data_IF_097835318493
#
_entry.id   IF_097835318493
#
_cell.length_a   1.000
_cell.length_b   1.000
_cell.length_c   1.000
_cell.angle_alpha   90.00
_cell.angle_beta   90.00
_cell.angle_gamma   90.00
#
_symmetry.space_group_name_H-M   'P 1'
#
loop_
_entity.id
_entity.type
_entity.pdbx_description
1 polymer ?
#
# COMPACT_ATOMS: atom_id res chain seq x y z
N UNK A 1 2.97 -10.37 -21.90
CA UNK A 1 4.13 -10.98 -21.56
C UNK A 1 5.69 -10.79 -21.90
N UNK A 2 6.29 -10.36 -20.87
CA UNK A 2 7.68 -9.70 -21.23
C UNK A 2 8.64 -10.67 -21.44
N UNK A 3 8.21 -11.80 -21.40
CA UNK A 3 8.93 -12.96 -21.68
C UNK A 3 10.39 -13.22 -20.81
N UNK A 4 10.01 -12.31 -19.94
CA UNK A 4 11.77 -12.49 -18.49
C UNK A 4 11.58 -13.43 -17.48
N UNK A 5 10.12 -14.33 -17.81
CA UNK A 5 10.18 -15.35 -16.52
C UNK A 5 10.15 -15.18 -14.82
N UNK A 6 9.80 -13.49 -14.98
CA UNK A 6 8.89 -13.32 -13.69
C UNK A 6 7.44 -12.64 -14.14
N UNK A 7 6.67 -12.81 -13.05
CA UNK A 7 4.91 -12.14 -13.43
C UNK A 7 4.39 -11.30 -12.54
N UNK A 8 4.25 -10.36 -12.79
CA UNK A 8 4.43 -9.29 -11.97
C UNK A 8 3.95 -7.78 -12.61
N UNK A 9 3.33 -6.75 -12.01
CA UNK A 9 2.62 -5.55 -12.73
C UNK A 9 3.41 -5.29 -13.90
N UNK A 10 4.71 -5.44 -14.39
CA UNK A 10 5.26 -5.38 -16.13
C UNK A 10 3.98 -6.61 -17.04
N UNK A 11 3.87 -7.70 -16.46
CA UNK A 11 2.79 -8.22 -17.33
C UNK A 11 1.08 -8.20 -16.99
N UNK A 12 0.83 -7.13 -16.06
CA UNK A 12 -0.30 -6.83 -16.05
C UNK A 12 -0.38 -5.46 -16.84
N UNK A 13 0.38 -4.69 -17.18
CA UNK A 13 0.86 -3.74 -17.88
C UNK A 13 0.47 -3.76 -19.46
N UNK A 14 1.19 -5.46 -19.92
CA UNK A 14 1.33 -5.85 -21.32
C UNK A 14 -0.06 -6.05 -21.41
N UNK A 15 -0.82 -6.82 -20.41
CA UNK A 15 -2.32 -7.45 -20.85
C UNK A 15 -3.20 -6.16 -20.62
N UNK A 16 -2.97 -4.99 -20.26
CA UNK A 16 -4.03 -4.56 -20.86
C UNK A 16 -3.41 -3.50 -21.74
N UNK A 17 -2.28 -3.54 -22.21
CA UNK A 17 -2.14 -2.92 -23.67
C UNK A 17 -2.74 -3.60 -24.58
N UNK A 18 -2.66 -4.70 -24.33
CA UNK A 18 -3.20 -5.69 -25.44
C UNK A 18 -5.21 -5.43 -25.87
N UNK A 19 -5.45 -5.80 -24.73
CA UNK A 19 -6.60 -5.43 -24.33
C UNK A 19 -7.29 -3.74 -25.06
N UNK A 20 -6.56 -2.67 -24.76
CA UNK A 20 -6.77 -1.84 -25.20
C UNK A 20 -7.02 -1.28 -26.45
N UNK A 21 -5.73 -2.43 -27.26
CA UNK A 21 -5.44 -2.04 -28.48
C UNK A 21 -6.17 -3.56 -29.34
N UNK A 22 -7.18 -4.28 -28.90
CA UNK A 22 -7.90 -5.35 -29.32
C UNK A 22 -6.65 -6.46 -29.99
N UNK A 23 -5.53 -6.51 -29.21
CA UNK A 23 -3.95 -6.76 -29.85
C UNK A 23 -4.16 -8.29 -29.11
N UNK A 24 -5.20 -9.60 -29.26
CA UNK A 24 -4.80 -10.58 -29.05
C UNK A 24 -3.33 -11.31 -29.02
N UNK A 25 -2.37 -11.27 -28.72
CA UNK A 25 -1.57 -11.57 -28.57
C UNK A 25 -0.82 -11.53 -27.62
N UNK A 26 -1.26 -10.70 -26.49
CA UNK A 26 -1.34 -10.72 -25.07
C UNK A 26 -2.26 -11.38 -24.40
N UNK A 27 -3.50 -12.29 -24.70
CA UNK A 27 -4.44 -13.23 -24.24
C UNK A 27 -3.82 -14.40 -23.94
N UNK A 28 -3.94 -14.74 -23.04
CA UNK A 28 -3.59 -15.95 -21.55
C UNK A 28 -4.37 -16.86 -21.28
N UNK A 29 -5.97 -16.60 -21.67
CA UNK A 29 -7.12 -17.07 -21.19
C UNK A 29 -7.83 -18.24 -22.54
N UNK A 30 -8.88 -18.29 -22.35
CA UNK A 30 -8.77 -19.86 -21.39
C UNK A 30 -7.54 -20.67 -21.83
N UNK A 31 -7.49 -21.32 -20.01
CA UNK A 31 -6.51 -22.38 -19.86
C UNK A 31 -6.99 -23.69 -19.57
N UNK A 32 -5.91 -24.56 -20.11
CA UNK A 32 -5.80 -26.15 -19.97
C UNK A 32 -4.86 -26.31 -19.09
N UNK A 33 -4.81 -27.66 -18.19
CA UNK A 33 -3.94 -27.90 -17.07
C UNK A 33 -3.99 -27.37 -15.76
N UNK A 34 -3.18 -27.40 -15.29
CA UNK A 34 -3.22 -27.05 -13.51
C UNK A 34 -1.55 -25.55 -13.54
N UNK A 35 -1.48 -25.05 -12.37
CA UNK A 35 -0.48 -24.02 -11.78
C UNK A 35 0.63 -24.69 -11.45
N UNK A 36 1.86 -24.73 -12.08
CA UNK A 36 2.25 -23.82 -13.00
C UNK A 36 2.44 -23.75 -14.66
N UNK A 37 1.42 -25.26 -14.75
CA UNK A 37 1.26 -25.80 -16.31
C UNK A 37 0.56 -25.80 -17.28
N UNK A 38 -0.23 -24.37 -16.64
CA UNK A 38 -1.39 -24.05 -17.97
C UNK A 38 -0.43 -24.20 -19.25
N UNK A 39 -1.74 -24.65 -20.12
CA UNK A 39 -1.74 -24.28 -22.12
C UNK A 39 -2.63 -23.64 -22.04
N UNK A 40 -2.49 -22.23 -22.76
CA UNK A 40 -3.00 -21.30 -23.10
C UNK A 40 -4.03 -21.56 -23.97
N UNK A 41 -5.14 -21.08 -24.27
CA UNK A 41 -6.08 -21.99 -25.49
C UNK A 41 -6.78 -20.70 -26.23
N UNK A 42 -6.31 -19.53 -26.28
CA UNK A 42 -6.84 -17.86 -27.08
C UNK A 42 -7.70 -18.33 -27.23
N UNK A 43 -8.99 -17.65 -27.47
CA UNK A 43 -10.36 -17.58 -27.61
C UNK A 43 -10.84 -15.92 -28.45
N UNK A 44 -10.11 -15.40 -28.51
CA UNK A 44 -10.01 -13.68 -29.19
C UNK A 44 -10.74 -13.43 -28.36
N UNK A 45 -10.93 -13.25 -27.02
CA UNK A 45 -11.88 -12.36 -26.20
C UNK A 45 -11.23 -12.46 -24.92
N UNK A 46 -10.64 -11.09 -24.67
CA UNK A 46 -10.22 -10.62 -23.18
C UNK A 46 -11.48 -10.61 -22.24
N UNK A 47 -11.07 -11.31 -21.64
CA UNK A 47 -12.27 -11.68 -20.67
C UNK A 47 -11.57 -12.08 -18.95
N UNK A 48 -12.50 -12.60 -18.20
CA UNK A 48 -12.30 -12.96 -16.76
C UNK A 48 -11.59 -14.63 -16.26
N UNK A 49 -11.43 -15.24 -18.01
CA UNK A 49 -10.44 -16.55 -18.03
C UNK A 49 -9.31 -16.12 -17.73
N UNK A 50 -8.84 -15.05 -18.64
CA UNK A 50 -7.91 -14.21 -18.63
C UNK A 50 -7.00 -13.75 -17.10
N UNK A 51 -7.75 -12.94 -16.52
CA UNK A 51 -7.16 -12.43 -15.59
C UNK A 51 -7.16 -13.45 -14.81
N UNK A 52 -8.36 -14.50 -14.39
CA UNK A 52 -8.08 -15.74 -13.14
C UNK A 52 -6.85 -16.35 -13.67
N UNK A 53 -6.48 -16.58 -14.84
CA UNK A 53 -5.34 -17.01 -15.63
C UNK A 53 -3.72 -16.55 -14.53
N UNK A 54 -3.66 -15.31 -15.05
CA UNK A 54 -3.00 -13.96 -14.31
C UNK A 54 -3.10 -14.50 -13.02
N UNK A 55 -3.74 -14.11 -12.24
CA UNK A 55 -4.08 -14.10 -10.84
C UNK A 55 -3.69 -15.83 -10.02
N UNK A 56 -4.37 -16.38 -10.92
CA UNK A 56 -3.32 -18.13 -10.25
C UNK A 56 -2.04 -18.40 -10.31
N UNK A 57 -1.45 -17.58 -11.45
CA UNK A 57 -0.04 -17.96 -11.83
C UNK A 57 1.05 -16.75 -11.30
N UNK A 58 0.33 -15.50 -10.36
CA UNK A 58 0.48 -14.65 -9.62
C UNK A 58 0.84 -15.04 -8.35
N UNK A 59 -0.10 -15.87 -7.77
CA UNK A 59 0.11 -16.42 -6.60
C UNK A 59 1.08 -17.73 -6.26
N UNK A 60 0.78 -18.44 -7.20
CA UNK A 60 2.07 -19.76 -7.14
C UNK A 60 3.27 -18.88 -7.20
N UNK A 61 3.52 -18.09 -8.34
CA UNK A 61 4.72 -17.52 -8.26
C UNK A 61 5.43 -16.74 -7.30
N UNK A 62 4.64 -15.93 -6.28
CA UNK A 62 4.93 -15.00 -5.19
C UNK A 62 5.20 -16.08 -4.33
N UNK A 63 4.28 -17.41 -4.37
CA UNK A 63 4.49 -18.07 -3.20
C UNK A 63 6.02 -18.82 -3.05
N UNK A 64 6.38 -18.92 -4.07
CA UNK A 64 7.29 -19.92 -4.51
C UNK A 64 8.65 -19.40 -4.50
N UNK A 65 8.75 -17.68 -4.83
CA UNK A 65 10.16 -16.85 -5.23
C UNK A 65 10.07 -15.98 -4.14
N UNK A 66 10.69 -15.87 -3.32
CA UNK A 66 11.06 -14.26 -2.69
C UNK A 66 11.23 -13.13 -3.97
N UNK A 67 10.24 -12.24 -3.51
CA UNK A 67 10.63 -10.68 -4.09
C UNK A 67 12.11 -10.57 -3.48
N UNK A 68 12.55 -9.52 -4.75
CA UNK A 68 13.72 -8.62 -3.78
C UNK A 68 14.13 -7.29 -4.38
N UNK A 69 14.11 -6.51 -4.20
CA UNK A 69 13.96 -4.93 -4.11
C UNK A 69 15.57 -4.97 -4.65
N UNK A 70 15.79 -5.22 -5.66
CA UNK A 70 17.38 -5.23 -6.39
C UNK A 70 17.78 -3.47 -6.40
N UNK A 71 18.87 -2.89 -6.78
CA UNK A 71 19.45 -1.92 -6.52
C UNK A 71 18.78 -1.03 -7.81
N UNK A 72 17.41 -0.49 -7.77
CA UNK A 72 16.98 0.02 -8.96
C UNK A 72 17.32 1.37 -9.03
N UNK A 73 17.54 1.51 -10.43
CA UNK A 73 17.86 3.42 -11.03
C UNK A 73 16.59 3.98 -10.87
N UNK A 74 16.44 4.99 -9.78
CA UNK A 74 15.68 6.00 -10.35
C UNK A 74 14.88 6.30 -11.73
N UNK A 75 13.66 6.75 -12.19
CA UNK A 75 13.17 6.94 -12.86
C UNK A 75 12.14 7.57 -12.45
N UNK A 76 11.78 9.08 -13.32
CA UNK A 76 10.50 9.80 -12.69
C UNK A 76 10.81 10.72 -11.55
N UNK A 77 11.72 10.55 -11.26
CA UNK A 77 11.80 11.37 -9.93
C UNK A 77 10.93 10.65 -8.29
N UNK A 78 10.86 10.98 -7.14
CA UNK A 78 10.10 10.46 -6.07
C UNK A 78 8.75 10.80 -6.40
N UNK A 79 7.71 9.91 -5.94
CA UNK A 79 6.22 9.39 -5.70
C UNK A 79 6.00 10.66 -4.71
N UNK A 80 5.13 11.05 -4.95
CA UNK A 80 4.60 11.66 -3.26
C UNK A 80 3.66 10.72 -2.88
N UNK A 81 3.99 10.53 -1.44
CA UNK A 81 3.71 9.62 -0.29
C UNK A 81 3.47 10.07 1.07
N UNK A 82 2.23 10.00 1.19
CA UNK A 82 1.63 10.33 2.82
C UNK A 82 1.20 9.52 2.85
N UNK A 83 1.57 9.75 4.31
CA UNK A 83 0.31 9.58 5.65
C UNK A 83 -0.90 10.00 5.90
N UNK A 84 -2.19 9.66 5.56
CA UNK A 84 -3.48 10.41 5.69
C UNK A 84 -4.14 8.97 6.83
N UNK A 85 -4.26 10.21 7.84
CA UNK A 85 -4.99 8.87 9.16
C UNK A 85 -3.88 7.54 9.13
N UNK A 86 -4.53 6.62 8.82
CA UNK A 86 -4.66 5.11 9.02
C UNK A 86 -3.56 4.37 7.91
N UNK A 87 -4.00 5.39 6.95
CA UNK A 87 -3.69 5.34 5.33
C UNK A 87 -2.38 5.50 4.75
N UNK A 88 -1.63 5.41 3.91
CA UNK A 88 -0.84 5.41 2.92
C UNK A 88 -1.23 5.62 1.55
N UNK A 89 -1.09 7.42 1.48
CA UNK A 89 -1.52 7.36 -0.04
C UNK A 89 -0.47 7.86 -0.90
N UNK A 90 -0.22 6.42 -2.12
CA UNK A 90 0.59 6.94 -3.10
C UNK A 90 -0.04 7.91 -4.28
N UNK A 91 0.69 9.00 -4.90
CA UNK A 91 0.39 9.52 -5.53
C UNK A 91 0.78 9.31 -6.90
N UNK A 92 0.11 9.06 -8.15
CA UNK A 92 0.73 7.97 -9.16
C UNK A 92 1.09 9.17 -10.20
N UNK A 93 1.91 9.37 -11.10
CA UNK A 93 2.05 9.74 -12.53
C UNK A 93 1.21 9.73 -13.34
N UNK A 94 0.96 10.84 -13.75
CA UNK A 94 -0.19 10.81 -15.14
C UNK A 94 0.41 9.68 -16.00
N UNK A 95 -0.79 9.02 -16.72
CA UNK A 95 -0.73 7.71 -17.80
C UNK A 95 -0.42 6.95 -16.86
N UNK A 96 -0.26 6.73 -15.45
CA UNK A 96 -0.28 5.13 -14.74
C UNK A 96 -1.38 4.29 -15.18
N UNK A 97 -1.27 2.93 -15.33
CA UNK A 97 -1.66 1.82 -16.01
C UNK A 97 -1.38 0.94 -15.13
N UNK A 98 -0.43 0.53 -14.51
CA UNK A 98 -0.47 -0.41 -13.68
C UNK A 98 1.28 0.05 -12.99
N UNK A 99 1.11 -0.96 -11.99
CA UNK A 99 2.44 -0.32 -10.59
C UNK A 99 2.66 -1.78 -9.56
N UNK A 100 3.58 -1.65 -9.36
CA UNK A 100 4.27 -2.22 -7.87
C UNK A 100 4.79 -1.74 -6.89
N UNK A 101 4.75 -1.65 -5.81
CA UNK A 101 5.13 -1.21 -4.92
C UNK A 101 5.43 -2.35 -3.42
N UNK A 102 6.12 -2.20 -3.14
CA UNK A 102 7.04 -3.35 -2.43
C UNK A 102 7.32 -2.14 -1.18
N UNK A 103 7.14 -2.50 0.18
CA UNK A 103 7.12 -2.24 1.39
C UNK A 103 7.69 -3.18 2.38
N UNK A 104 8.81 -2.69 3.09
CA UNK A 104 9.67 -2.72 3.49
C UNK A 104 9.50 -2.30 5.34
N UNK A 105 9.35 -3.25 6.42
CA UNK A 105 8.96 -2.65 7.88
C UNK A 105 9.39 -3.49 8.87
N UNK A 106 9.60 -2.23 9.89
CA UNK A 106 10.08 -3.52 11.00
C UNK A 106 9.33 -4.93 11.44
N UNK A 107 9.73 -5.97 11.29
CA UNK A 107 8.50 -7.34 11.59
C UNK A 107 7.74 -7.33 12.88
N UNK A 108 8.40 -6.77 14.30
CA UNK A 108 8.04 -6.49 15.29
C UNK A 108 6.82 -6.04 15.64
N UNK A 109 6.72 -5.05 14.58
CA UNK A 109 5.66 -3.70 14.73
C UNK A 109 4.66 -3.04 14.19
N UNK A 110 4.13 -4.03 13.27
CA UNK A 110 3.31 -3.78 12.18
C UNK A 110 2.57 -4.95 11.50
N UNK A 111 1.21 -4.59 11.04
CA UNK A 111 0.43 -5.11 10.43
C UNK A 111 0.27 -4.24 9.39
N UNK A 112 0.64 -4.38 8.08
CA UNK A 112 0.23 -3.52 6.75
C UNK A 112 -1.02 -4.54 6.48
N UNK A 113 -1.79 -3.80 5.80
CA UNK A 113 -2.67 -4.67 4.94
C UNK A 113 -3.09 -4.14 3.99
N UNK A 114 -3.48 -3.90 2.60
CA UNK A 114 -3.77 -3.49 1.72
C UNK A 114 -5.69 -3.77 1.79
N UNK A 115 -5.73 -2.46 1.84
CA UNK A 115 -7.04 -2.17 1.34
C UNK A 115 -6.90 -1.88 -0.17
N UNK A 116 -7.80 -2.99 -0.34
CA UNK A 116 -8.46 -2.90 -1.98
C UNK A 116 -9.61 -2.14 -1.80
N UNK A 117 -9.59 -0.79 -2.68
CA UNK A 117 -10.47 0.06 -2.61
C UNK A 117 -11.67 -0.73 -3.57
N UNK A 118 -12.21 -1.81 -2.87
CA UNK A 118 -13.30 -2.50 -3.45
C UNK A 118 -14.23 -1.75 -4.14
N UNK A 119 -14.30 -0.82 -3.99
CA UNK A 119 -15.64 0.16 -4.89
C UNK A 119 -15.46 0.73 -6.34
N UNK A 120 -14.07 -0.24 -6.55
CA UNK A 120 -13.94 0.29 -8.20
C UNK A 120 -13.48 -1.25 -8.72
N UNK A 121 -14.37 -1.32 -9.30
CA UNK A 121 -15.15 -2.79 -10.33
C UNK A 121 -13.60 -3.27 -11.58
N UNK A 122 -12.95 -1.90 -11.84
CA UNK A 122 -12.34 -1.70 -13.08
C UNK A 122 -10.94 -1.49 -12.34
N UNK A 123 -10.52 -2.18 -11.41
CA UNK A 123 -9.39 -2.31 -10.66
C UNK A 123 -8.69 -3.60 -10.47
N UNK A 124 -8.26 -4.30 -10.69
CA UNK A 124 -7.09 -5.46 -10.07
C UNK A 124 -5.80 -5.14 -9.31
N UNK A 125 -6.05 -5.63 -8.09
CA UNK A 125 -4.95 -5.60 -7.09
C UNK A 125 -4.73 -7.18 -6.65
N UNK A 126 -3.27 -7.30 -6.58
CA UNK A 126 -2.98 -8.23 -6.04
C UNK A 126 -2.16 -8.14 -4.59
N UNK A 127 -2.03 -8.33 -3.77
CA UNK A 127 -1.02 -8.65 -2.84
C UNK A 127 -0.35 -9.58 -1.97
N UNK A 128 0.53 -9.86 -1.85
CA UNK A 128 1.31 -10.43 -1.02
C UNK A 128 1.79 -10.18 0.59
N UNK A 129 1.54 -10.57 1.60
CA UNK A 129 1.98 -10.12 3.10
C UNK A 129 2.98 -11.50 3.82
N UNK A 130 4.02 -10.86 4.19
CA UNK A 130 5.06 -11.67 4.81
C UNK A 130 5.67 -10.76 6.66
N UNK A 131 4.70 -10.91 7.26
CA UNK A 131 5.05 -10.53 8.41
C UNK A 131 5.97 -11.00 9.34
N UNK A 132 6.17 -12.48 9.03
CA UNK A 132 7.81 -12.59 9.69
C UNK A 132 9.26 -11.91 9.30
N UNK A 133 9.06 -11.30 7.87
CA UNK A 133 10.22 -10.19 7.05
C UNK A 133 9.80 -9.26 7.35
N UNK A 134 8.67 -8.96 7.94
CA UNK A 134 8.08 -7.39 7.50
C UNK A 134 8.42 -6.83 5.91
N UNK A 135 7.77 -7.91 5.09
CA UNK A 135 7.81 -7.07 3.64
C UNK A 135 6.02 -7.33 2.95
N UNK A 136 5.67 -6.48 2.62
CA UNK A 136 4.84 -6.56 1.65
C UNK A 136 4.76 -5.84 0.28
N UNK A 137 4.44 -7.12 -0.57
CA UNK A 137 4.00 -6.15 -2.24
C UNK A 137 2.81 -6.54 -2.44
N UNK A 138 2.38 -4.97 -3.13
CA UNK A 138 1.16 -4.71 -3.83
C UNK A 138 1.41 -4.79 -5.31
N UNK A 139 0.45 -5.76 -6.70
CA UNK A 139 0.79 -5.22 -7.71
C UNK A 139 -1.10 -4.66 -7.76
N UNK A 140 -0.95 -3.78 -9.03
CA UNK A 140 -2.09 -3.31 -9.30
C UNK A 140 -2.11 -3.04 -10.62
N UNK A 141 -3.52 -2.95 -11.32
CA UNK A 141 -3.71 -2.29 -12.50
C UNK A 141 -4.94 -1.74 -12.68
N UNK A 142 -5.53 -0.71 -13.78
CA UNK A 142 -6.54 0.10 -13.50
C UNK A 142 -6.57 -0.43 -15.22
N UNK A 143 -7.98 -1.21 -15.17
CA UNK A 143 -8.81 -1.73 -16.15
C UNK A 143 -9.84 -0.27 -17.10
N UNK A 144 -9.64 0.69 -16.29
CA UNK A 144 -10.32 1.87 -16.80
C UNK A 144 -9.63 2.71 -17.02
N UNK A 145 -9.83 3.18 -18.73
CA UNK A 145 -9.28 4.17 -19.71
C UNK A 145 -8.56 5.30 -19.05
N UNK A 146 -8.86 5.34 -17.92
CA UNK A 146 -9.02 7.23 -17.41
C UNK A 146 -7.79 7.19 -16.99
N UNK A 147 -6.85 6.58 -16.38
CA UNK A 147 -5.85 6.52 -15.59
C UNK A 147 -5.94 6.26 -14.00
N UNK A 148 -5.33 5.37 -13.00
CA UNK A 148 -5.04 5.46 -11.71
C UNK A 148 -4.42 7.08 -11.16
N UNK A 149 -4.60 7.54 -9.96
CA UNK A 149 -4.32 8.98 -9.75
C UNK A 149 -3.81 8.51 -8.20
N UNK A 150 -3.97 7.54 -7.64
CA UNK A 150 -3.73 7.13 -6.39
C UNK A 150 -3.76 5.53 -6.22
N UNK A 151 -2.99 5.17 -5.00
CA UNK A 151 -2.87 4.02 -4.15
C UNK A 151 -2.99 4.05 -3.48
N UNK A 152 -3.88 3.58 -2.39
CA UNK A 152 -3.69 3.71 -1.08
C UNK A 152 -3.38 2.03 -0.35
N UNK A 153 -2.88 2.14 0.78
CA UNK A 153 -2.41 1.01 1.79
C UNK A 153 -2.70 1.42 3.09
N UNK A 154 -3.62 0.20 3.64
CA UNK A 154 -4.06 0.92 5.31
C UNK A 154 -2.70 0.35 5.73
N UNK A 155 -1.95 1.01 6.61
CA UNK A 155 -0.91 1.30 7.61
C UNK A 155 -1.03 1.46 8.82
N UNK A 156 -1.51 0.35 9.76
CA UNK A 156 -1.89 0.10 10.87
C UNK A 156 -0.43 0.17 11.88
N UNK A 157 0.00 0.27 12.53
CA UNK A 157 0.69 0.12 13.97
C UNK A 157 0.53 -0.51 14.82
N UNK A 158 0.75 -1.47 15.18
CA UNK A 158 0.76 -2.50 16.64
C UNK A 158 1.77 -1.87 17.91
N UNK A 159 2.72 -1.12 17.64
CA UNK A 159 2.96 -0.48 18.37
C UNK A 159 2.57 1.23 18.25
N UNK A 160 2.49 1.70 19.56
CA UNK A 160 2.45 3.31 20.02
C UNK A 160 4.09 3.80 19.19
N UNK A 161 4.73 3.31 18.37
CA UNK A 161 5.75 4.11 18.45
C UNK A 161 5.74 4.21 16.54
N UNK A 162 6.16 5.12 16.35
CA UNK A 162 6.73 5.97 14.87
C UNK A 162 7.67 4.49 14.66
N UNK A 163 7.20 4.48 13.19
CA UNK A 163 8.26 3.36 12.75
C UNK A 163 8.81 4.27 11.33
N UNK A 164 9.86 3.36 10.86
CA UNK A 164 10.36 3.74 9.76
C UNK A 164 10.30 2.63 8.68
N UNK A 165 9.69 3.00 7.66
CA UNK A 165 9.69 1.77 6.54
C UNK A 165 10.60 2.67 5.19
N UNK A 166 10.89 1.02 4.65
CA UNK A 166 10.99 1.70 3.08
C UNK A 166 9.72 1.14 2.23
N UNK A 167 9.85 1.85 0.89
CA UNK A 167 8.75 1.91 0.16
C UNK A 167 9.24 1.59 -1.39
N UNK A 168 9.88 0.97 -1.89
CA UNK A 168 9.91 0.92 -3.26
C UNK A 168 8.71 0.73 -4.46
N UNK A 169 9.37 1.42 -5.75
CA UNK A 169 7.71 1.05 -6.85
C UNK A 169 8.71 1.12 -7.80
N UNK A 170 7.81 0.47 -8.91
CA UNK A 170 7.83 0.84 -10.28
C UNK A 170 6.36 0.98 -10.87
N UNK A 171 6.20 1.76 -11.74
CA UNK A 171 4.93 2.39 -12.23
C UNK A 171 4.75 2.10 -13.68
N UNK A 172 4.10 1.61 -14.41
CA UNK A 172 4.30 1.36 -16.05
C UNK A 172 2.82 2.38 -16.16
N UNK A 173 3.56 2.55 -17.43
CA UNK A 173 2.87 3.37 -18.18
C UNK A 173 2.23 2.36 -19.86
N UNK A 174 1.85 3.04 -20.77
CA UNK A 174 1.18 2.20 -21.79
C UNK A 174 2.21 1.77 -22.48
N UNK A 175 2.50 0.11 -23.11
CA UNK A 175 3.25 0.08 -23.91
C UNK A 175 4.19 -0.60 -23.18
N UNK A 176 4.00 -1.05 -21.67
CA UNK A 176 4.71 -1.46 -20.72
C UNK A 176 5.84 -0.26 -20.36
N UNK A 177 6.01 0.71 -20.69
CA UNK A 177 6.75 1.68 -20.43
C UNK A 177 6.76 2.13 -18.67
N UNK A 178 8.43 1.79 -17.97
CA UNK A 178 8.52 2.58 -17.09
C UNK A 178 8.57 4.24 -17.06
N UNK A 179 7.35 4.68 -16.55
CA UNK A 179 7.52 6.10 -16.08
C UNK A 179 7.58 6.94 -14.94
N UNK A 180 7.95 5.71 -13.98
CA UNK A 180 8.41 6.26 -12.73
C UNK A 180 8.86 4.67 -12.00
N UNK A 181 10.17 4.88 -11.09
CA UNK A 181 10.77 3.66 -10.47
C UNK A 181 11.39 4.79 -9.52
N UNK A 182 11.60 4.10 -7.97
CA UNK A 182 12.58 4.74 -7.37
C UNK A 182 12.09 3.94 -5.69
N UNK A 183 12.81 4.76 -4.89
CA UNK A 183 12.95 4.26 -2.84
C UNK A 183 12.93 5.23 -2.35
N UNK A 184 12.01 5.34 -1.68
CA UNK A 184 12.04 5.83 -0.21
C UNK A 184 11.70 5.49 1.40
N UNK A 185 12.50 6.26 1.90
CA UNK A 185 11.98 6.11 3.45
C UNK A 185 11.06 6.77 3.57
N UNK A 186 9.70 6.39 4.52
CA UNK A 186 8.89 6.82 5.24
C UNK A 186 8.92 6.97 6.32
N UNK A 187 8.70 7.86 7.30
CA UNK A 187 8.16 7.83 8.75
C UNK A 187 6.63 7.68 8.90
N UNK A 188 6.49 6.67 9.67
CA UNK A 188 4.98 6.19 9.86
C UNK A 188 4.36 6.88 11.35
N UNK A 189 3.86 7.20 11.51
CA UNK A 189 3.69 7.96 12.48
C UNK A 189 2.58 6.81 13.28
N UNK A 190 2.60 6.86 14.85
CA UNK A 190 1.64 5.69 15.28
C UNK A 190 0.28 6.50 15.61
N UNK A 191 -0.57 6.22 15.05
CA UNK A 191 -1.78 6.93 15.84
C UNK A 191 -2.44 5.89 16.99
N UNK A 192 -2.98 6.29 17.66
CA UNK A 192 -3.72 5.29 18.73
C UNK A 192 -4.73 4.89 18.24
N UNK A 193 -5.33 3.90 18.76
CA UNK A 193 -6.43 3.59 18.32
C UNK A 193 -7.86 3.85 19.33
N UNK A 194 -7.54 4.58 20.55
CA UNK A 194 -8.53 4.75 21.55
C UNK A 194 -8.41 6.64 22.08
N UNK A 195 -9.03 7.01 22.27
CA UNK A 195 -8.64 8.33 23.22
C UNK A 195 -8.36 7.90 24.51
N UNK A 196 -7.13 8.12 24.81
CA UNK A 196 -6.87 7.82 26.34
C UNK A 196 -6.06 9.06 27.29
N UNK A 197 -6.22 9.35 28.22
CA UNK A 197 -5.71 10.06 29.00
C UNK A 197 -4.66 9.61 29.99
N UNK A 198 -3.76 9.98 30.20
CA UNK A 198 -2.42 8.95 30.91
C UNK A 198 -2.11 9.76 32.17
N UNK A 199 -1.76 8.77 33.15
CA UNK A 199 -1.55 9.15 34.94
C UNK A 199 -0.08 10.07 34.50
N UNK A 200 -0.30 11.08 35.15
CA UNK A 200 1.26 12.35 34.86
C UNK A 200 2.17 11.77 35.64
N UNK A 201 3.76 12.36 35.03
CA UNK A 201 4.70 11.24 35.37
C UNK A 201 5.67 12.64 35.81
N UNK A 202 6.20 12.90 36.35
CA UNK A 202 6.39 11.81 37.84
C UNK A 202 5.12 12.30 38.68
N UNK A 203 4.53 11.72 39.42
CA UNK A 203 3.60 11.94 40.62
C UNK A 203 3.94 10.99 41.91
N UNK A 204 4.22 12.04 43.16
CA UNK A 204 4.61 13.18 42.90
C UNK A 204 5.53 13.55 42.18
N UNK A 205 5.12 15.26 41.65
CA UNK A 205 5.76 16.57 40.90
C UNK A 205 6.39 17.51 41.74
N UNK A 206 7.49 17.68 41.17
CA UNK A 206 8.54 19.01 41.66
C UNK A 206 9.78 19.31 40.66
N UNK A 207 9.25 20.75 40.22
CA UNK A 207 8.02 21.71 39.43
C UNK A 207 6.80 20.66 38.66
N UNK A 208 8.01 20.09 38.22
CA UNK A 208 7.26 19.33 36.93
C UNK A 208 6.50 18.08 36.65
N UNK A 209 5.65 17.84 35.59
CA UNK A 209 5.25 17.09 35.04
C UNK A 209 4.96 16.86 33.83
N UNK A 210 4.94 15.59 33.44
CA UNK A 210 3.96 15.54 32.23
C UNK A 210 3.12 14.51 31.79
N UNK A 211 2.08 14.88 31.66
CA UNK A 211 0.46 14.17 30.65
C UNK A 211 0.97 14.02 29.31
N UNK A 212 0.41 12.52 29.14
CA UNK A 212 0.37 12.25 28.16
C UNK A 212 -1.38 11.75 27.79
N UNK A 213 -1.48 12.03 26.28
CA UNK A 213 -2.63 12.29 25.78
C UNK A 213 -3.20 11.21 24.54
N UNK A 214 -3.79 10.43 24.42
CA UNK A 214 -3.47 9.71 22.97
C UNK A 214 -5.70 10.44 22.10
N UNK A 215 -4.65 10.55 21.33
CA UNK A 215 -6.13 10.98 19.92
C UNK A 215 -6.11 9.93 18.86
N UNK A 216 -7.04 9.08 18.36
CA UNK A 216 -7.25 8.35 17.44
C UNK A 216 -7.58 9.51 16.01
N UNK A 217 -8.45 10.52 16.27
CA UNK A 217 -8.36 11.06 14.93
C UNK A 217 -8.06 12.84 15.34
N UNK A 218 -7.64 13.59 14.27
CA UNK A 218 -7.65 14.83 14.42
C UNK A 218 -8.98 15.53 14.67
N UNK A 219 -9.19 16.53 15.87
CA UNK A 219 -10.56 17.07 16.64
C UNK A 219 -10.18 18.06 17.26
N UNK A 220 -11.22 18.62 17.69
CA UNK A 220 -10.84 19.90 19.24
C UNK A 220 -10.93 19.57 20.28
N UNK A 221 -9.32 19.48 20.83
CA UNK A 221 -9.22 18.88 22.10
C UNK A 221 -9.10 19.90 23.29
N UNK A 222 -9.61 19.85 24.27
CA UNK A 222 -9.88 20.73 25.48
C UNK A 222 -9.22 19.84 26.08
N UNK A 223 -8.38 20.22 27.27
CA UNK A 223 -7.47 19.77 28.50
C UNK A 223 -7.97 20.66 29.59
N UNK A 224 -7.94 20.03 30.47
CA UNK A 224 -8.48 21.15 32.05
C UNK A 224 -8.18 20.54 33.05
N UNK A 225 -7.53 21.34 34.05
CA UNK A 225 -7.25 20.84 35.64
C UNK A 225 -8.46 21.48 36.34
N UNK A 226 -8.81 20.65 37.28
CA UNK A 226 -9.90 20.67 37.94
C UNK A 226 -9.40 20.87 39.53
N UNK A 227 -9.69 21.94 40.58
CA UNK A 227 -9.46 21.07 41.82
C UNK A 227 -10.44 19.92 42.44
N UNK A 228 -10.46 19.88 43.82
CA UNK A 228 -11.12 18.67 44.69
C UNK A 228 -12.65 18.81 44.58
N UNK A 229 -12.85 20.37 44.44
CA UNK A 229 -14.13 20.89 44.31
C UNK A 229 -14.73 20.91 43.34
N UNK A 230 -14.12 20.21 42.02
CA UNK A 230 -14.93 20.21 40.47
C UNK A 230 -14.70 21.68 39.67
N UNK A 231 -13.78 22.75 40.48
CA UNK A 231 -13.89 24.19 39.78
C UNK A 231 -12.62 24.23 38.93
N UNK A 232 -12.79 25.06 37.51
CA UNK A 232 -11.81 24.67 36.65
C UNK A 232 -10.73 25.62 37.21
N UNK A 233 -9.60 25.14 37.26
CA UNK A 233 -8.32 25.97 37.56
C UNK A 233 -7.45 26.45 36.31
N UNK A 234 -7.01 25.52 35.62
CA UNK A 234 -6.19 26.00 34.09
C UNK A 234 -6.85 25.63 33.22
N UNK A 235 -6.94 25.65 32.28
CA UNK A 235 -6.86 24.96 30.43
C UNK A 235 -5.01 25.16 30.15
N UNK A 236 -5.03 23.64 30.06
CA UNK A 236 -3.49 23.11 29.45
C UNK A 236 -3.81 23.70 27.71
N UNK A 237 -4.70 23.01 27.60
CA UNK A 237 -5.35 22.82 25.41
C UNK A 237 -6.68 23.11 25.74
N UNK A 238 -6.47 23.66 24.28
CA UNK A 238 -8.06 24.39 24.07
C UNK A 238 -7.61 24.70 22.18
N UNK A 239 -7.42 23.84 21.39
CA UNK A 239 -7.13 23.67 19.81
C UNK A 239 -7.34 22.69 18.86
N UNK A 240 -7.35 23.09 17.70
CA UNK A 240 -7.68 21.73 16.64
C UNK A 240 -6.23 20.84 16.59
#
# INVERSE_FOLDING_TARGET
>A
YDKNFQINAADLAAYLTGWQNDDYSYEIGPVTGTVPHFIPTPNNVYDLDDVMTFVQMWYWYHQTFSFSMGTLADIGGLLQIEQQDRSLVVTLPDGAIAGQVFIQYPPASKNLTTTADATNENRIYLSRNDDTKGEMLVEWADLSQNGMQTVSFDAQSLDRNDANITIGYTIYGADQEIINRGMQNIKLVAIPEDYALHHNYPNPFNPVTTMLYDLPETGHTRLIIYDLLGREVHVLIDKV
#
